data_IF_964370782033
#
_entry.id   IF_964370782033
#
_cell.length_a   1.000
_cell.length_b   1.000
_cell.length_c   1.000
_cell.angle_alpha   90.00
_cell.angle_beta   90.00
_cell.angle_gamma   90.00
#
_symmetry.space_group_name_H-M   'P 1'
#
loop_
_entity.id
_entity.type
_entity.pdbx_description
1 polymer ?
#
# COMPACT_ATOMS: atom_id res chain seq x y z
N UNK A 1 22.54 -5.49 14.32
CA UNK A 1 22.09 -4.83 13.47
C UNK A 1 21.33 -5.82 11.74
N UNK A 2 21.38 -7.10 12.15
CA UNK A 2 20.42 -7.76 11.08
C UNK A 2 18.99 -7.99 11.39
N UNK A 3 18.64 -7.70 12.91
CA UNK A 3 17.05 -7.86 13.18
C UNK A 3 16.62 -5.87 12.83
N UNK A 4 17.65 -5.19 12.67
CA UNK A 4 17.06 -3.79 12.31
C UNK A 4 16.68 -3.74 10.73
N UNK A 5 17.59 -4.67 10.22
CA UNK A 5 17.62 -4.55 8.77
C UNK A 5 16.02 -4.90 8.28
N UNK A 6 15.76 -6.43 9.32
CA UNK A 6 14.26 -7.17 9.03
C UNK A 6 13.47 -6.10 9.39
N UNK A 7 13.49 -5.51 10.40
CA UNK A 7 12.15 -4.87 10.56
C UNK A 7 12.43 -3.54 9.77
N UNK A 8 13.18 -2.69 9.28
CA UNK A 8 13.42 -1.84 7.96
C UNK A 8 12.91 -2.01 7.03
N UNK A 9 13.43 -3.71 6.34
CA UNK A 9 12.22 -4.59 5.10
C UNK A 9 10.60 -4.84 5.45
N UNK A 10 10.65 -5.01 6.83
CA UNK A 10 8.82 -4.46 6.87
C UNK A 10 7.89 -4.16 6.81
N UNK A 11 9.04 -2.94 7.31
CA UNK A 11 7.94 -1.41 7.20
C UNK A 11 8.29 -1.50 5.98
N UNK A 12 9.11 -1.06 4.97
CA UNK A 12 9.19 -0.96 3.63
C UNK A 12 8.32 -1.65 2.79
N UNK A 13 7.94 -2.86 3.34
CA UNK A 13 7.35 -3.60 2.36
C UNK A 13 5.44 -3.51 2.45
N UNK A 14 5.39 -2.91 4.04
CA UNK A 14 4.16 -2.55 4.46
C UNK A 14 3.67 -1.42 4.02
N UNK A 15 4.46 -0.68 3.44
CA UNK A 15 4.32 1.01 3.27
C UNK A 15 4.29 0.84 1.52
N UNK A 16 4.53 -0.20 1.11
CA UNK A 16 4.72 -0.24 -0.62
C UNK A 16 3.13 -1.44 -0.54
N UNK A 17 2.96 -2.74 0.18
CA UNK A 17 1.34 -3.15 0.15
C UNK A 17 0.44 -1.68 0.29
N UNK A 18 0.64 -0.87 1.46
CA UNK A 18 -0.55 0.08 1.13
C UNK A 18 -0.55 1.26 0.57
N UNK A 19 0.58 1.67 -0.48
CA UNK A 19 0.30 2.29 -1.31
C UNK A 19 -0.22 1.92 -2.58
N UNK A 20 0.55 0.62 -3.15
CA UNK A 20 -0.13 0.09 -3.80
C UNK A 20 -1.50 -0.42 -3.47
N UNK A 21 -2.06 -0.10 -2.46
CA UNK A 21 -3.65 -1.01 -2.27
C UNK A 21 -4.76 -0.14 -3.24
N UNK A 22 -5.33 -1.09 -3.77
CA UNK A 22 -6.32 0.27 -4.57
C UNK A 22 -7.78 0.60 -4.00
N UNK A 23 -7.97 0.19 -2.22
CA UNK A 23 -8.56 0.57 -1.57
C UNK A 23 -8.40 1.60 -0.49
N UNK A 24 -7.06 1.76 -0.78
CA UNK A 24 -6.86 2.96 0.32
C UNK A 24 -7.13 4.53 -0.16
N UNK A 25 -7.79 4.99 1.30
CA UNK A 25 -8.35 6.43 1.10
C UNK A 25 -7.32 7.84 0.30
N UNK A 26 -6.55 8.11 -0.88
CA UNK A 26 -5.81 8.67 -1.00
C UNK A 26 -6.42 10.06 -0.84
N UNK A 27 -7.26 9.59 -1.37
CA UNK A 27 -8.38 11.45 -1.90
C UNK A 27 -8.94 11.88 -0.32
N UNK A 28 -9.11 11.41 0.54
CA UNK A 28 -9.23 11.17 1.74
C UNK A 28 -8.23 11.78 2.77
N UNK A 29 -7.34 11.30 2.40
CA UNK A 29 -5.85 11.59 3.28
C UNK A 29 -5.26 12.72 2.60
N UNK A 30 -5.34 12.65 1.42
CA UNK A 30 -4.52 13.97 0.86
C UNK A 30 -5.48 15.36 0.29
N UNK A 31 -6.81 15.41 0.34
CA UNK A 31 -7.71 16.56 0.56
C UNK A 31 -7.58 17.26 0.90
N UNK A 32 -6.94 17.18 2.61
CA UNK A 32 -6.33 18.39 3.57
C UNK A 32 -4.99 18.87 2.85
N UNK A 33 -4.36 18.05 2.45
CA UNK A 33 -2.76 18.31 1.60
C UNK A 33 -2.59 19.17 0.21
N UNK A 34 -4.26 19.31 -0.25
CA UNK A 34 -4.13 19.48 -1.64
C UNK A 34 -3.10 20.98 -1.37
N UNK A 35 -2.43 21.47 -2.83
CA UNK A 35 -1.58 22.70 -2.80
C UNK A 35 -0.68 22.64 -1.79
N UNK A 36 -0.35 21.58 -1.53
CA UNK A 36 1.53 22.21 -0.58
C UNK A 36 2.21 21.27 -1.08
N UNK A 37 2.47 20.67 -2.50
CA UNK A 37 3.10 19.53 -3.19
C UNK A 37 3.41 18.68 -2.66
N UNK A 38 2.78 17.87 -1.50
CA UNK A 38 2.99 16.59 -0.74
C UNK A 38 1.66 16.28 -1.18
N UNK A 39 0.98 16.50 -1.84
CA UNK A 39 -0.33 15.38 -2.66
C UNK A 39 -1.08 16.08 -3.78
N UNK A 40 -0.02 16.58 -4.64
CA UNK A 40 -0.45 17.05 -5.26
C UNK A 40 -0.72 15.70 -6.86
N UNK A 41 -1.70 16.07 -7.46
CA UNK A 41 -2.12 14.57 -8.69
C UNK A 41 -1.07 14.21 -9.94
N UNK A 42 0.21 14.71 -9.13
CA UNK A 42 1.39 14.32 -9.96
C UNK A 42 2.14 12.93 -9.07
N UNK A 43 1.77 12.86 -8.02
CA UNK A 43 2.38 11.96 -7.01
C UNK A 43 2.68 12.29 -5.63
N UNK A 44 3.18 11.25 -4.73
CA UNK A 44 3.20 10.88 -3.01
C UNK A 44 4.42 12.21 -3.09
N UNK A 45 4.45 13.09 -2.15
CA UNK A 45 5.68 14.40 -1.70
C UNK A 45 6.23 14.53 -2.72
N UNK A 46 5.46 15.01 -3.81
CA UNK A 46 6.14 15.75 -4.99
C UNK A 46 6.72 15.08 -5.94
N UNK A 47 6.79 13.27 -5.59
CA UNK A 47 7.38 12.23 -6.32
C UNK A 47 6.53 12.06 -7.67
N UNK A 48 7.13 12.66 -8.51
CA UNK A 48 6.02 12.27 -10.17
C UNK A 48 5.92 10.57 -10.54
N UNK A 49 6.99 10.04 -10.29
CA UNK A 49 7.27 8.76 -10.38
C UNK A 49 6.58 7.96 -9.48
N UNK A 50 5.84 8.35 -8.43
CA UNK A 50 4.80 7.67 -7.10
C UNK A 50 3.76 7.90 -7.42
N UNK A 51 2.73 7.58 -8.61
CA UNK A 51 1.31 7.94 -8.89
C UNK A 51 0.64 7.61 -7.47
N UNK A 52 -0.43 8.60 -7.15
CA UNK A 52 -1.48 7.80 -6.31
C UNK A 52 -2.40 7.23 -7.24
N UNK A 53 -3.00 6.06 -6.74
CA UNK A 53 -3.18 5.36 -7.63
C UNK A 53 -4.41 4.37 -7.02
N UNK A 54 -4.35 4.83 -5.37
CA UNK A 54 -5.71 4.25 -5.25
C UNK A 54 -7.31 5.60 -4.91
N UNK A 55 -8.34 4.72 -4.22
CA UNK A 55 -9.56 4.86 -5.16
C UNK A 55 -10.32 4.54 -5.85
N UNK A 56 -9.76 4.52 -7.27
CA UNK A 56 -10.83 4.15 -7.90
C UNK A 56 -11.14 2.80 -8.08
N UNK A 57 -11.01 2.01 -7.39
CA UNK A 57 -11.40 0.97 -7.25
C UNK A 57 -12.43 1.11 -6.10
N UNK A 58 -11.88 1.36 -5.07
CA UNK A 58 -12.68 1.29 -3.83
C UNK A 58 -14.09 2.48 -4.21
N UNK A 59 -13.88 3.43 -5.03
CA UNK A 59 -15.08 4.44 -5.62
C UNK A 59 -15.97 3.66 -6.14
N UNK A 60 -15.44 3.32 -7.31
CA UNK A 60 -16.04 2.64 -8.32
C UNK A 60 -17.14 0.98 -7.59
N UNK A 61 -16.76 0.37 -6.41
CA UNK A 61 -16.72 -0.60 -5.99
C UNK A 61 -17.90 -0.25 -4.86
N UNK A 62 -18.09 1.09 -4.23
CA UNK A 62 -18.54 1.55 -3.50
C UNK A 62 -20.32 0.94 -2.94
N UNK A 63 -20.69 0.57 -2.01
CA UNK A 63 -21.94 0.67 -1.24
C UNK A 63 -22.39 -0.99 -2.34
N UNK A 64 -21.37 -1.24 -3.17
CA UNK A 64 -21.69 -3.22 -3.18
C UNK A 64 -20.96 -4.28 -2.73
N UNK A 65 -21.72 -5.56 -2.41
CA UNK A 65 -20.75 -6.92 -2.23
C UNK A 65 -19.48 -6.82 -2.61
N UNK A 66 -19.31 -6.26 -3.89
CA UNK A 66 -18.26 -7.18 -4.75
C UNK A 66 -17.01 -5.72 -3.89
N UNK A 67 -16.91 -4.55 -3.27
CA UNK A 67 -16.49 -4.50 -2.79
C UNK A 67 -15.55 -4.99 -1.44
N UNK A 68 -16.29 -5.60 -0.45
CA UNK A 68 -16.04 -6.83 0.18
C UNK A 68 -15.24 -8.12 -0.30
N UNK A 69 -16.00 -8.34 -1.17
CA UNK A 69 -15.03 -9.16 -1.85
C UNK A 69 -13.56 -8.96 -2.33
N UNK A 70 -13.28 -7.70 -3.35
CA UNK A 70 -12.19 -7.58 -3.38
C UNK A 70 -11.17 -6.86 -2.70
N UNK A 71 -11.59 -6.31 -1.26
CA UNK A 71 -11.06 -5.92 -0.07
C UNK A 71 -10.24 -7.48 0.11
N UNK A 72 -10.94 -8.57 0.41
CA UNK A 72 -10.71 -9.72 0.58
C UNK A 72 -10.11 -10.48 0.26
N UNK A 73 -9.90 -10.70 -1.33
CA UNK A 73 -8.73 -10.89 -2.28
C UNK A 73 -7.49 -9.74 -1.60
N UNK A 74 -7.28 -9.11 -1.92
CA UNK A 74 -6.15 -8.18 -1.80
C UNK A 74 -5.80 -8.14 -0.07
N UNK A 75 -6.27 -8.05 0.57
CA UNK A 75 -5.76 -8.68 1.93
C UNK A 75 -5.07 -10.01 2.22
N UNK A 76 -6.13 -11.17 1.58
CA UNK A 76 -5.63 -12.62 1.42
C UNK A 76 -4.32 -12.16 0.36
N UNK A 77 -4.04 -11.55 -0.73
CA UNK A 77 -2.63 -11.35 -1.51
C UNK A 77 -1.64 -10.90 -0.67
N UNK A 78 -2.01 -9.83 -0.06
CA UNK A 78 -0.72 -9.14 0.76
C UNK A 78 -0.52 -10.10 2.15
N UNK A 79 -1.50 -10.78 2.60
CA UNK A 79 -1.10 -11.91 3.70
C UNK A 79 0.39 -12.75 3.55
N UNK A 80 -0.33 -13.06 1.88
CA UNK A 80 0.30 -14.08 1.25
C UNK A 80 2.12 -13.79 0.81
N UNK A 81 2.13 -12.27 0.70
CA UNK A 81 3.33 -11.63 0.10
C UNK A 81 3.96 -11.50 1.19
N UNK A 82 3.35 -11.00 2.52
CA UNK A 82 4.27 -10.95 3.42
C UNK A 82 5.13 -12.16 4.10
N UNK A 83 4.09 -13.26 4.36
CA UNK A 83 4.29 -14.32 4.59
C UNK A 83 5.62 -15.60 3.92
N UNK A 84 5.49 -15.01 2.33
CA UNK A 84 6.60 -15.22 1.26
C UNK A 84 7.65 -14.70 1.92
N UNK A 85 7.77 -13.12 2.03
CA UNK A 85 8.71 -12.64 2.20
C UNK A 85 9.50 -12.78 3.47
N UNK A 86 8.60 -13.55 4.80
CA UNK A 86 9.38 -13.73 5.67
C UNK A 86 10.03 -14.51 5.49
N UNK A 87 9.35 -15.67 4.87
CA UNK A 87 10.06 -17.39 5.16
C UNK A 87 11.58 -17.62 3.71
N UNK A 88 11.08 -16.21 2.74
CA UNK A 88 12.38 -16.17 2.02
C UNK A 88 13.67 -14.86 3.34
N UNK A 89 13.14 -14.14 3.86
CA UNK A 89 14.28 -13.84 4.84
C UNK A 89 15.00 -14.57 6.12
N UNK A 90 13.94 -15.23 6.10
CA UNK A 90 14.31 -16.68 7.62
C UNK A 90 15.18 -18.04 6.48
N UNK A 91 14.84 -18.10 5.25
CA UNK A 91 16.04 -18.70 4.10
C UNK A 91 16.90 -18.40 4.43
N UNK A 92 17.32 -17.09 4.15
CA UNK A 92 18.59 -16.33 3.37
C UNK A 92 19.63 -15.78 4.57
N UNK A 93 18.52 -16.00 6.12
CA UNK A 93 19.48 -15.90 7.56
C UNK A 93 20.34 -17.54 7.94
N UNK A 94 19.65 -18.29 7.12
CA UNK A 94 20.56 -19.66 7.71
C UNK A 94 22.04 -19.83 6.79
#
# INVERSE_FOLDING_TARGET
MRAVAGAAAAVVLTLVILHASPFWPWRALCGPLAGTGLCDGAGLFGATWLPMRGDWLAASLRGTWLADAALLVWALGAILLLSLAQRLWDAALR
#
